data_IF_032542185595
#
_entry.id   IF_032542185595
#
_cell.length_a   1.000
_cell.length_b   1.000
_cell.length_c   1.000
_cell.angle_alpha   90.00
_cell.angle_beta   90.00
_cell.angle_gamma   90.00
#
_symmetry.space_group_name_H-M   'P 1'
#
loop_
_entity.id
_entity.type
_entity.pdbx_description
1 polymer ?
#
# COMPACT_ATOMS: atom_id res chain seq x y z
N UNK A 1 4.63 71.52 9.11
CA UNK A 1 3.26 72.27 9.37
C UNK A 1 2.98 72.21 7.67
N UNK A 2 1.35 71.92 7.55
CA UNK A 2 1.57 71.44 6.20
C UNK A 2 1.79 69.43 5.80
N UNK A 3 1.11 69.02 5.11
CA UNK A 3 -0.40 68.64 5.20
C UNK A 3 -1.20 68.35 3.74
N UNK A 4 -1.47 67.03 3.21
CA UNK A 4 -1.58 66.79 2.21
C UNK A 4 -2.68 65.69 2.25
N UNK A 5 -3.94 66.39 2.62
CA UNK A 5 -5.41 65.58 2.49
C UNK A 5 -5.29 64.79 1.20
N UNK A 6 -5.73 63.38 1.54
CA UNK A 6 -6.31 62.24 0.48
C UNK A 6 -7.59 61.89 1.19
N UNK A 7 -8.79 62.34 0.82
CA UNK A 7 -10.23 62.41 1.09
C UNK A 7 -10.52 60.66 0.34
N UNK A 8 -10.76 59.56 1.06
CA UNK A 8 -11.93 58.47 0.74
C UNK A 8 -13.17 58.18 0.59
N UNK A 9 -13.80 57.87 -0.53
CA UNK A 9 -15.20 57.81 -0.71
C UNK A 9 -15.78 57.09 0.38
N UNK A 10 -17.26 57.47 1.26
CA UNK A 10 -18.02 56.80 1.73
C UNK A 10 -18.59 56.07 0.67
N UNK A 11 -19.14 54.51 0.35
CA UNK A 11 -20.40 54.04 0.24
C UNK A 11 -21.25 53.03 1.30
N UNK A 12 -22.49 53.32 1.00
CA UNK A 12 -23.79 52.80 2.18
C UNK A 12 -23.45 51.49 2.68
N UNK A 13 -23.82 50.77 4.00
CA UNK A 13 -24.38 49.95 3.69
C UNK A 13 -25.91 49.22 3.46
N UNK A 14 -25.50 47.89 3.03
CA UNK A 14 -27.20 47.57 2.27
C UNK A 14 -27.27 46.22 3.76
N UNK A 15 -28.61 46.44 3.98
CA UNK A 15 -29.01 45.20 5.19
C UNK A 15 -29.14 43.77 4.78
N UNK A 16 -29.34 42.85 5.79
CA UNK A 16 -29.18 41.63 6.14
C UNK A 16 -31.11 41.68 6.01
N UNK A 17 -31.18 40.32 4.88
CA UNK A 17 -32.53 39.46 4.50
C UNK A 17 -32.83 37.64 4.89
N UNK A 18 -32.86 37.91 5.78
CA UNK A 18 -33.24 36.68 6.10
C UNK A 18 -34.53 35.88 5.14
N UNK A 19 -34.03 34.91 4.58
CA UNK A 19 -35.02 34.08 3.92
C UNK A 19 -35.26 32.41 4.50
N UNK A 20 -36.02 32.65 5.06
CA UNK A 20 -36.59 31.20 5.64
C UNK A 20 -37.24 30.48 4.51
N UNK A 21 -36.89 28.74 4.05
CA UNK A 21 -37.62 28.32 3.54
C UNK A 21 -37.78 27.26 4.29
N UNK A 22 -38.96 26.44 3.54
CA UNK A 22 -39.50 25.35 4.07
C UNK A 22 -39.62 24.25 4.44
N UNK A 23 -39.86 23.51 5.21
CA UNK A 23 -39.84 21.87 5.32
C UNK A 23 -40.82 20.99 4.11
N UNK A 24 -39.59 20.16 3.37
CA UNK A 24 -39.91 19.74 2.16
C UNK A 24 -40.54 18.28 3.15
N UNK A 25 -41.87 17.98 3.02
CA UNK A 25 -41.96 16.64 3.81
C UNK A 25 -41.59 15.13 3.04
N UNK A 26 -41.16 14.19 3.77
CA UNK A 26 -40.60 12.75 3.97
C UNK A 26 -42.11 12.56 3.23
N UNK A 27 -41.66 12.00 1.84
CA UNK A 27 -42.54 10.68 1.35
C UNK A 27 -42.45 8.96 1.63
N UNK A 28 -42.61 8.42 2.35
CA UNK A 28 -42.50 7.27 2.93
C UNK A 28 -42.78 6.02 1.63
N UNK A 29 -41.60 5.83 1.13
CA UNK A 29 -41.91 4.73 0.48
C UNK A 29 -42.03 3.18 0.81
N UNK A 30 -43.00 2.17 0.64
CA UNK A 30 -43.62 1.38 1.28
C UNK A 30 -42.26 0.03 0.49
N UNK A 31 -41.71 -0.70 1.62
CA UNK A 31 -41.26 -1.89 1.62
C UNK A 31 -41.95 -3.09 0.71
N UNK A 32 -41.01 -4.24 -0.14
CA UNK A 32 -41.77 -5.72 -0.70
C UNK A 32 -41.54 -6.40 0.52
N UNK A 33 -42.86 -7.05 0.01
CA UNK A 33 -43.27 -8.00 1.12
C UNK A 33 -41.96 -9.29 1.11
N UNK A 34 -41.51 -9.99 1.90
CA UNK A 34 -40.71 -10.98 2.05
C UNK A 34 -42.09 -12.23 2.30
N UNK A 35 -41.83 -13.41 1.11
CA UNK A 35 -42.07 -14.51 0.94
C UNK A 35 -41.57 -15.61 1.30
N UNK A 36 -41.81 -16.56 2.42
CA UNK A 36 -40.77 -17.93 2.68
C UNK A 36 -40.77 -19.11 1.57
N UNK A 37 -39.67 -18.89 1.16
CA UNK A 37 -39.38 -20.96 0.34
C UNK A 37 -40.05 -21.85 1.00
N UNK A 38 -40.27 -22.80 0.83
CA UNK A 38 -40.57 -23.57 1.85
C UNK A 38 -39.18 -24.62 1.27
N UNK A 39 -38.77 -25.68 2.26
CA UNK A 39 -37.91 -26.80 1.68
C UNK A 39 -38.46 -28.10 0.87
N UNK A 40 -38.23 -28.67 0.09
CA UNK A 40 -38.92 -30.03 -0.17
C UNK A 40 -37.84 -31.01 0.05
N UNK A 41 -37.87 -31.65 0.54
CA UNK A 41 -36.77 -32.39 1.05
C UNK A 41 -37.02 -34.07 -0.16
N UNK A 42 -36.22 -34.18 -0.67
CA UNK A 42 -35.98 -35.53 -1.68
C UNK A 42 -35.05 -36.65 -1.54
N UNK A 43 -35.81 -37.16 -0.74
CA UNK A 43 -35.48 -38.95 -0.24
C UNK A 43 -34.65 -39.74 -1.42
N UNK A 44 -33.42 -40.49 -1.00
CA UNK A 44 -32.53 -40.89 -2.10
C UNK A 44 -32.26 -42.24 -1.23
N UNK A 45 -32.40 -43.60 -1.65
CA UNK A 45 -32.40 -44.67 -0.94
C UNK A 45 -31.27 -45.08 -1.06
N UNK A 46 -31.06 -46.54 -0.05
CA UNK A 46 -30.04 -46.98 -0.18
C UNK A 46 -29.83 -48.09 -1.33
N UNK A 47 -28.09 -48.75 -1.18
CA UNK A 47 -27.46 -49.08 -2.03
C UNK A 47 -28.20 -50.74 -2.11
N UNK A 48 -27.91 -52.08 -2.87
CA UNK A 48 -27.16 -53.31 -2.47
C UNK A 48 -25.89 -53.30 -3.54
N UNK A 49 -24.28 -53.79 -2.93
CA UNK A 49 -23.72 -54.89 -3.16
C UNK A 49 -23.05 -55.30 -4.18
N UNK A 50 -21.87 -56.29 -4.45
CA UNK A 50 -20.70 -56.51 -4.99
C UNK A 50 -21.20 -57.38 -5.93
N UNK A 51 -20.42 -57.23 -6.97
CA UNK A 51 -19.88 -58.66 -7.78
C UNK A 51 -18.87 -58.62 -8.61
N UNK A 52 -17.58 -59.18 -8.71
CA UNK A 52 -16.57 -59.25 -9.08
C UNK A 52 -16.95 -59.40 -10.82
N UNK A 53 -15.45 -58.91 -11.73
CA UNK A 53 -14.93 -59.88 -12.37
C UNK A 53 -14.13 -58.92 -13.14
N UNK A 54 -13.40 -59.78 -14.12
CA UNK A 54 -11.63 -59.50 -14.59
C UNK A 54 -12.15 -59.47 -16.32
N UNK A 55 -11.65 -58.32 -16.84
CA UNK A 55 -11.09 -57.97 -18.33
C UNK A 55 -10.68 -56.59 -18.47
N UNK A 56 -9.07 -56.89 -18.65
CA UNK A 56 -8.14 -56.70 -19.97
C UNK A 56 -8.63 -55.46 -20.71
N UNK A 57 -7.18 -54.45 -20.69
CA UNK A 57 -6.46 -53.61 -21.64
C UNK A 57 -7.40 -52.87 -22.38
N UNK A 58 -6.65 -51.34 -22.79
CA UNK A 58 -5.45 -51.00 -22.81
C UNK A 58 -5.45 -49.74 -22.74
N UNK A 59 -4.46 -48.86 -22.90
CA UNK A 59 -3.86 -47.54 -22.19
C UNK A 59 -4.59 -46.54 -22.92
N UNK A 60 -5.74 -45.42 -22.47
CA UNK A 60 -5.56 -44.66 -23.34
C UNK A 60 -4.74 -43.00 -22.78
N UNK A 61 -4.13 -42.80 -23.22
CA UNK A 61 -3.09 -41.32 -22.75
C UNK A 61 -4.24 -40.50 -22.93
N UNK A 62 -4.87 -40.51 -21.80
CA UNK A 62 -5.32 -38.92 -21.38
C UNK A 62 -4.67 -37.62 -20.80
N UNK A 63 -4.45 -37.33 -22.21
CA UNK A 63 -3.29 -35.75 -22.49
C UNK A 63 -3.85 -34.67 -21.67
N UNK A 64 -3.70 -34.33 -20.66
CA UNK A 64 -4.14 -33.33 -20.26
C UNK A 64 -4.05 -32.36 -20.98
N UNK A 65 -4.80 -30.88 -20.64
CA UNK A 65 -4.97 -29.76 -21.47
C UNK A 65 -3.65 -28.83 -21.14
N UNK A 66 -2.50 -29.23 -21.93
CA UNK A 66 -1.44 -28.28 -21.93
C UNK A 66 -1.81 -26.46 -21.74
N UNK A 67 -1.37 -26.15 -20.66
CA UNK A 67 -1.72 -24.72 -20.24
C UNK A 67 -1.41 -24.37 -21.38
N UNK A 68 -1.74 -22.79 -20.99
CA UNK A 68 -1.61 -21.71 -21.77
C UNK A 68 -0.37 -21.39 -22.06
N UNK A 69 0.55 -20.99 -23.50
CA UNK A 69 1.59 -20.49 -23.68
C UNK A 69 2.05 -19.33 -22.87
N UNK A 70 3.30 -19.58 -21.63
CA UNK A 70 3.16 -18.55 -20.79
C UNK A 70 4.03 -17.32 -21.45
N UNK A 71 3.66 -16.02 -21.39
CA UNK A 71 4.08 -14.98 -22.26
C UNK A 71 5.88 -14.75 -21.32
N UNK A 72 6.29 -15.09 -22.15
CA UNK A 72 8.08 -14.96 -21.78
C UNK A 72 8.59 -13.70 -20.99
N UNK A 73 7.36 -12.43 -21.32
CA UNK A 73 7.50 -11.51 -20.34
C UNK A 73 7.82 -11.14 -19.09
N UNK A 74 9.04 -11.18 -18.06
CA UNK A 74 9.34 -11.03 -16.70
C UNK A 74 7.69 -10.31 -16.25
N UNK A 75 7.17 -10.48 -15.38
CA UNK A 75 5.67 -10.19 -15.10
C UNK A 75 6.48 -8.71 -13.97
N UNK A 76 5.25 -7.87 -14.30
CA UNK A 76 5.86 -6.62 -13.57
C UNK A 76 5.67 -6.76 -12.08
N UNK A 77 7.00 -5.96 -11.92
CA UNK A 77 6.74 -5.47 -10.16
C UNK A 77 5.48 -4.62 -9.27
N UNK A 78 4.61 -4.81 -8.86
CA UNK A 78 4.06 -3.88 -8.21
C UNK A 78 4.17 -3.22 -6.61
N UNK A 79 4.94 -2.03 -6.53
CA UNK A 79 5.65 -1.05 -5.33
C UNK A 79 4.30 -0.26 -5.19
N UNK A 80 4.05 -0.60 -3.95
CA UNK A 80 2.62 -0.04 -2.99
C UNK A 80 3.23 0.89 -1.79
N UNK A 81 2.95 2.01 -2.06
CA UNK A 81 3.31 2.94 -1.01
C UNK A 81 1.48 3.03 -0.09
N UNK A 82 2.10 2.87 1.11
CA UNK A 82 0.93 2.75 2.06
C UNK A 82 1.22 3.98 2.71
N UNK A 83 -0.37 4.87 2.77
CA UNK A 83 -0.76 6.18 3.43
C UNK A 83 -1.83 6.23 3.50
N UNK A 84 -2.68 7.58 3.91
CA UNK A 84 -3.74 8.07 3.88
C UNK A 84 -4.06 9.21 3.14
N UNK A 85 -5.22 9.19 2.35
CA UNK A 85 -5.21 10.27 1.31
C UNK A 85 -5.84 11.45 1.77
N UNK A 86 -5.57 12.73 1.50
CA UNK A 86 -6.09 14.13 1.19
C UNK A 86 -4.68 15.38 2.16
N UNK A 87 -4.82 15.95 2.34
CA UNK A 87 -4.00 17.03 2.92
C UNK A 87 -3.39 17.41 4.18
N UNK A 88 -4.45 16.79 4.75
CA UNK A 88 -4.32 16.88 6.11
C UNK A 88 -3.04 15.33 6.90
N UNK A 89 -3.24 14.55 5.86
CA UNK A 89 -1.65 13.25 6.36
C UNK A 89 -0.89 13.63 5.45
N UNK A 90 -0.24 14.73 4.30
CA UNK A 90 0.68 14.70 3.83
C UNK A 90 1.50 15.20 4.88
N UNK A 91 3.07 14.44 4.37
CA UNK A 91 4.08 14.99 5.14
C UNK A 91 3.85 14.19 6.88
N UNK A 92 2.98 13.43 6.81
CA UNK A 92 2.64 12.46 8.61
C UNK A 92 3.38 11.10 8.10
N UNK A 93 3.67 10.87 9.80
CA UNK A 93 5.08 9.28 9.86
C UNK A 93 4.01 8.48 9.10
N UNK A 94 2.54 7.88 8.97
CA UNK A 94 2.21 7.19 8.23
C UNK A 94 2.09 7.41 7.44
N UNK A 95 2.34 8.55 6.55
CA UNK A 95 2.19 8.56 4.56
C UNK A 95 3.93 8.49 4.27
N UNK A 96 4.76 8.10 4.59
CA UNK A 96 6.64 7.99 4.63
C UNK A 96 6.23 6.73 3.01
N UNK A 97 5.59 5.73 3.23
CA UNK A 97 5.37 5.09 1.72
C UNK A 97 4.94 5.70 1.18
N UNK A 98 3.88 6.95 0.96
CA UNK A 98 3.87 7.61 -0.22
C UNK A 98 4.60 8.55 -0.60
N UNK A 99 5.67 9.20 0.28
CA UNK A 99 6.66 9.90 -0.07
C UNK A 99 7.89 9.13 -0.67
N UNK A 100 7.93 7.55 -0.47
CA UNK A 100 9.09 6.70 -1.32
C UNK A 100 8.67 6.17 -2.59
N UNK A 101 7.08 6.33 -3.13
CA UNK A 101 6.72 6.37 -4.19
C UNK A 101 7.16 7.39 -4.85
N UNK A 102 6.47 8.54 -4.26
CA UNK A 102 7.08 9.80 -4.87
C UNK A 102 8.37 10.56 -5.33
N UNK A 103 9.04 9.57 -4.57
CA UNK A 103 11.04 9.66 -4.39
C UNK A 103 11.31 8.91 -5.63
N UNK A 104 10.57 7.79 -5.88
CA UNK A 104 10.68 6.34 -6.65
C UNK A 104 10.24 7.05 -8.05
N UNK A 105 9.22 7.37 -7.85
CA UNK A 105 8.43 7.88 -9.26
C UNK A 105 9.28 9.60 -9.78
N UNK A 106 10.15 10.13 -8.96
CA UNK A 106 10.76 11.30 -9.82
C UNK A 106 11.78 10.95 -10.25
N UNK A 107 12.69 9.84 -9.30
CA UNK A 107 13.97 9.44 -10.02
C UNK A 107 14.23 8.51 -11.02
N UNK A 108 12.84 7.66 -11.54
CA UNK A 108 12.76 7.36 -12.60
C UNK A 108 11.57 7.69 -13.80
N UNK A 109 11.33 8.86 -13.63
CA UNK A 109 10.54 10.12 -14.49
C UNK A 109 9.12 9.29 -14.62
N UNK A 110 8.80 8.25 -13.56
CA UNK A 110 7.33 7.93 -13.96
C UNK A 110 6.44 8.61 -13.35
N UNK A 111 5.34 8.76 -14.22
CA UNK A 111 4.46 9.82 -14.26
C UNK A 111 3.14 9.11 -13.36
N UNK A 112 3.12 9.47 -12.19
CA UNK A 112 1.44 9.26 -11.20
C UNK A 112 -0.22 9.98 -11.59
N UNK A 113 -0.10 9.38 -12.97
CA UNK A 113 -1.40 10.28 -13.38
C UNK A 113 -2.49 9.69 -13.39
N UNK A 114 -2.56 8.28 -13.36
CA UNK A 114 -3.50 7.29 -13.70
C UNK A 114 -4.35 6.89 -12.24
N UNK A 115 -6.37 7.06 -12.15
CA UNK A 115 -6.51 6.65 -11.08
C UNK A 115 -7.32 4.97 -11.42
N UNK A 116 -6.85 4.26 -10.75
CA UNK A 116 -7.03 2.59 -10.89
C UNK A 116 -7.21 2.26 -9.80
N UNK A 117 -8.49 1.75 -9.29
CA UNK A 117 -9.19 0.44 -8.85
C UNK A 117 -8.61 1.40 -6.94
N UNK A 118 -9.20 2.69 -7.32
CA UNK A 118 -9.23 3.36 -5.99
C UNK A 118 -7.48 4.03 -5.29
N UNK A 119 -6.80 3.43 -6.49
CA UNK A 119 -5.39 4.00 -6.59
C UNK A 119 -4.81 4.84 -7.36
N UNK A 120 -3.69 6.09 -6.87
CA UNK A 120 -3.00 6.88 -8.11
C UNK A 120 -2.19 6.07 -8.45
N UNK A 121 -1.94 5.61 -9.99
CA UNK A 121 -1.17 4.73 -10.14
C UNK A 121 -0.04 5.22 -11.81
N UNK A 122 1.20 4.54 -11.23
CA UNK A 122 2.13 4.80 -12.98
C UNK A 122 2.62 3.87 -13.31
N UNK A 123 3.13 3.98 -14.66
CA UNK A 123 3.79 2.91 -15.29
C UNK A 123 4.69 2.91 -15.70
N UNK A 124 6.43 2.11 -15.69
CA UNK A 124 7.42 2.58 -16.32
C UNK A 124 7.99 1.00 -16.11
N UNK A 125 9.29 1.62 -16.19
CA UNK A 125 10.32 0.45 -16.23
C UNK A 125 12.02 1.28 -15.05
N UNK A 126 12.42 0.14 -14.42
CA UNK A 126 13.28 0.63 -13.70
C UNK A 126 14.35 -0.63 -13.90
N UNK A 127 15.58 -0.18 -14.23
CA UNK A 127 16.45 -1.52 -14.29
C UNK A 127 16.29 -1.84 -15.90
N UNK A 128 15.51 -1.82 -16.73
CA UNK A 128 14.67 -2.65 -17.26
C UNK A 128 13.44 -3.59 -16.87
N UNK A 129 13.52 -4.11 -15.77
CA UNK A 129 12.21 -4.94 -15.32
C UNK A 129 10.42 -3.60 -15.28
N UNK A 130 9.66 -4.34 -15.87
CA UNK A 130 8.57 -3.51 -15.82
C UNK A 130 7.98 -3.19 -14.48
N UNK A 131 7.55 -1.84 -13.95
CA UNK A 131 6.93 -2.00 -12.40
C UNK A 131 5.72 -1.26 -12.78
N UNK A 132 4.62 -0.90 -11.87
CA UNK A 132 3.78 -0.76 -11.20
C UNK A 132 3.78 0.16 -10.26
N UNK A 133 3.81 1.57 -10.55
CA UNK A 133 3.75 2.67 -8.46
C UNK A 133 2.49 2.39 -8.35
N UNK A 134 2.02 2.46 -7.01
CA UNK A 134 0.69 2.32 -6.78
C UNK A 134 1.07 3.63 -5.08
N UNK A 135 -0.63 4.59 -5.04
CA UNK A 135 -0.48 4.73 -4.05
C UNK A 135 -1.97 4.88 -3.59
N UNK A 136 -2.11 3.29 -2.53
CA UNK A 136 -4.03 3.46 -2.39
C UNK A 136 -4.48 4.81 -2.14
N UNK A 137 -5.58 5.51 -1.87
CA UNK A 137 -6.52 6.17 -1.97
C UNK A 137 -7.54 5.91 -1.24
N UNK A 138 -7.59 4.87 -0.32
CA UNK A 138 -8.67 4.78 0.51
C UNK A 138 -7.66 4.90 1.95
N UNK A 139 -8.54 4.45 2.73
CA UNK A 139 -8.00 4.92 4.45
C UNK A 139 -7.15 3.87 4.74
N UNK A 140 -5.52 3.98 5.28
CA UNK A 140 -4.76 2.73 5.78
C UNK A 140 -5.58 1.82 5.77
N UNK A 141 -6.20 1.30 6.68
CA UNK A 141 -7.17 0.02 6.91
C UNK A 141 -7.60 -0.51 5.98
N UNK A 142 -7.76 -0.07 4.82
CA UNK A 142 -8.67 -0.66 3.86
C UNK A 142 -7.75 -0.47 2.52
N UNK A 143 -6.33 -0.74 2.14
CA UNK A 143 -5.48 -0.82 1.61
C UNK A 143 -5.39 -1.71 0.94
N UNK A 144 -5.92 -2.77 1.63
CA UNK A 144 -6.18 -3.60 0.58
C UNK A 144 -7.17 -3.77 -0.57
N UNK A 145 -7.98 -3.18 -0.08
CA UNK A 145 -9.19 -3.33 -1.03
C UNK A 145 -8.82 -2.76 -2.35
N UNK A 146 -7.79 -1.89 -2.69
CA UNK A 146 -6.71 -1.08 -3.54
C UNK A 146 -6.25 -1.91 -4.21
N UNK A 147 -5.18 -2.90 -3.38
CA UNK A 147 -3.94 -3.37 -4.22
C UNK A 147 -4.60 -4.77 -4.40
N UNK A 148 -4.96 -5.54 -3.78
CA UNK A 148 -5.75 -7.14 -4.68
C UNK A 148 -6.09 -6.52 -5.32
N UNK A 149 -7.30 -6.01 -6.35
CA UNK A 149 -7.46 -5.54 -7.77
C UNK A 149 -6.97 -5.49 -8.72
N UNK A 150 -5.42 -4.20 -8.03
CA UNK A 150 -4.96 -4.04 -9.37
C UNK A 150 -3.68 -4.99 -9.44
N UNK A 151 -3.49 -6.05 -8.55
CA UNK A 151 -2.75 -7.13 -8.13
C UNK A 151 -3.70 -8.07 -9.56
N UNK A 152 -4.49 -8.44 -9.08
CA UNK A 152 -4.84 -9.36 -10.33
C UNK A 152 -5.32 -8.80 -11.53
N UNK A 153 -5.75 -7.26 -11.62
CA UNK A 153 -5.75 -6.83 -13.14
C UNK A 153 -5.03 -6.93 -13.80
N UNK A 154 -3.72 -7.03 -13.30
CA UNK A 154 -1.97 -6.98 -14.12
C UNK A 154 -1.95 -8.05 -14.13
N UNK A 155 -2.25 -9.00 -13.22
CA UNK A 155 -2.05 -10.55 -13.26
C UNK A 155 -0.56 -10.49 -12.30
N UNK A 156 -0.48 -10.11 -11.31
CA UNK A 156 0.94 -9.84 -10.21
C UNK A 156 0.81 -10.68 -9.58
N UNK A 157 1.52 -11.81 -9.49
CA UNK A 157 1.49 -12.77 -8.12
C UNK A 157 2.08 -11.84 -6.77
N UNK A 158 1.52 -12.70 -5.17
CA UNK A 158 1.59 -11.82 -4.46
C UNK A 158 3.43 -11.46 -4.29
N UNK A 159 4.17 -12.35 -4.80
CA UNK A 159 5.76 -12.82 -4.30
C UNK A 159 6.03 -11.22 -5.33
N UNK A 160 5.41 -10.71 -5.98
CA UNK A 160 5.80 -9.14 -6.92
C UNK A 160 5.31 -8.61 -6.24
N UNK A 161 4.58 -8.64 -5.40
CA UNK A 161 3.71 -7.36 -4.52
C UNK A 161 4.39 -6.89 -3.29
N UNK A 162 5.00 -5.53 -3.65
CA UNK A 162 6.01 -5.33 -3.03
C UNK A 162 5.47 -3.87 -1.84
N UNK A 163 5.53 -3.79 -1.06
CA UNK A 163 5.09 -2.78 -0.03
C UNK A 163 5.81 -2.08 1.01
N UNK A 164 5.14 -0.47 0.71
CA UNK A 164 6.46 0.38 1.47
C UNK A 164 5.90 0.84 2.49
N UNK A 165 6.01 1.38 3.58
CA UNK A 165 5.27 1.53 4.47
C UNK A 165 6.20 1.79 6.16
N UNK A 166 5.74 2.34 6.75
CA UNK A 166 5.85 2.91 8.25
C UNK A 166 6.39 1.80 9.30
N UNK A 167 7.36 2.55 10.17
CA UNK A 167 7.50 1.03 11.22
C UNK A 167 8.71 1.81 12.34
N UNK A 168 7.61 1.34 13.67
CA UNK A 168 8.03 1.95 14.93
C UNK A 168 9.07 1.45 15.39
N UNK A 169 9.56 -0.33 15.10
CA UNK A 169 10.27 -0.50 15.60
C UNK A 169 11.60 -0.76 15.08
N UNK A 170 11.69 0.20 14.03
CA UNK A 170 13.07 0.62 13.70
C UNK A 170 13.31 2.22 13.99
N UNK A 171 14.72 2.29 13.90
CA UNK A 171 15.31 4.00 14.45
C UNK A 171 14.53 4.96 13.00
N UNK A 172 14.89 5.76 13.14
CA UNK A 172 14.80 6.90 12.77
C UNK A 172 15.17 6.90 10.98
N UNK A 173 14.31 7.49 9.99
CA UNK A 173 15.58 7.54 8.44
C UNK A 173 15.85 5.54 8.32
N UNK A 174 16.10 4.73 9.48
CA UNK A 174 16.41 3.26 8.92
C UNK A 174 15.27 3.10 8.05
N UNK A 175 15.76 1.91 7.28
CA UNK A 175 15.43 1.53 5.86
C UNK A 175 15.48 -0.19 6.36
N UNK A 176 14.83 -1.49 5.89
CA UNK A 176 14.96 -2.54 6.12
C UNK A 176 13.98 -3.29 4.49
N UNK A 177 14.59 -4.16 3.99
CA UNK A 177 13.82 -4.95 3.08
C UNK A 177 13.59 -6.40 4.14
N UNK A 178 12.54 -6.80 3.45
CA UNK A 178 12.26 -8.23 4.31
C UNK A 178 11.57 -8.98 2.96
N UNK A 179 11.76 -9.87 3.04
CA UNK A 179 11.20 -10.84 1.09
C UNK A 179 9.67 -11.54 1.52
N UNK A 180 9.05 -11.01 3.34
CA UNK A 180 7.73 -11.54 3.44
C UNK A 180 7.87 -11.78 5.03
N UNK A 181 6.43 -11.64 5.36
CA UNK A 181 6.29 -11.69 6.93
C UNK A 181 4.91 -11.16 7.23
N UNK A 182 4.75 -11.05 8.69
CA UNK A 182 3.48 -10.53 9.40
C UNK A 182 2.90 -8.82 9.06
N UNK A 183 2.00 -8.62 9.68
CA UNK A 183 1.42 -6.99 9.29
C UNK A 183 2.18 -6.58 10.73
N UNK A 184 2.59 -6.73 11.54
CA UNK A 184 3.51 -6.12 12.57
C UNK A 184 3.09 -5.04 13.64
N UNK A 185 1.64 -5.53 13.68
CA UNK A 185 0.56 -3.75 14.28
C UNK A 185 0.29 -3.00 13.07
N UNK A 186 0.51 -3.27 11.78
CA UNK A 186 0.34 -2.16 11.09
C UNK A 186 -1.18 -2.37 9.94
N UNK A 187 -1.97 -1.32 10.09
CA UNK A 187 -3.06 -1.79 9.60
C UNK A 187 -3.00 -1.81 8.27
N UNK A 188 -2.42 -1.33 7.63
CA UNK A 188 -2.39 -1.11 6.20
C UNK A 188 -1.77 -2.42 5.63
N UNK A 189 -0.94 -3.24 5.91
CA UNK A 189 -0.36 -4.33 6.13
C UNK A 189 -1.23 -5.85 6.15
N UNK A 190 -2.44 -5.54 7.09
CA UNK A 190 -2.98 -6.56 8.00
C UNK A 190 -3.83 -6.42 6.68
N UNK A 191 -4.81 -5.48 6.45
CA UNK A 191 -5.37 -5.54 4.67
C UNK A 191 -5.28 -6.12 3.87
N UNK A 192 -3.78 -6.11 3.35
CA UNK A 192 -3.32 -6.25 2.64
C UNK A 192 -3.17 -7.70 2.20
N UNK A 193 -2.22 -8.23 3.73
CA UNK A 193 -2.77 -9.89 3.77
C UNK A 193 -3.81 -10.40 3.97
N UNK A 194 -4.77 -9.67 4.48
CA UNK A 194 -5.79 -10.42 4.62
C UNK A 194 -6.86 -10.21 2.79
N UNK A 195 -6.67 -9.43 2.03
CA UNK A 195 -7.16 -9.50 1.32
C UNK A 195 -6.03 -10.30 -0.37
N UNK A 196 -4.61 -10.54 -0.02
CA UNK A 196 -4.18 -11.30 -1.35
C UNK A 196 -4.34 -12.73 -0.98
N UNK A 197 -4.50 -12.76 0.61
CA UNK A 197 -4.60 -14.25 1.32
C UNK A 197 -3.33 -14.50 1.57
N UNK A 198 -2.16 -13.76 1.08
CA UNK A 198 -0.83 -14.35 1.60
C UNK A 198 -0.07 -13.76 2.42
N UNK A 199 1.00 -14.03 2.84
CA UNK A 199 2.00 -13.04 3.82
C UNK A 199 3.47 -13.10 2.95
N UNK A 200 3.46 -13.47 1.75
CA UNK A 200 4.59 -14.09 0.79
C UNK A 200 4.73 -12.42 0.10
N UNK A 201 4.22 -10.90 0.42
CA UNK A 201 4.37 -9.84 0.26
C UNK A 201 5.86 -8.96 0.44
N UNK A 202 6.61 -8.92 -0.71
CA UNK A 202 7.63 -8.10 -0.60
C UNK A 202 7.60 -6.81 0.48
N UNK A 203 8.60 -6.24 1.35
CA UNK A 203 8.34 -5.39 1.87
C UNK A 203 9.75 -4.34 2.40
N UNK A 204 9.75 -3.34 2.06
CA UNK A 204 10.45 -2.18 2.03
C UNK A 204 9.68 -1.35 4.02
N UNK A 205 10.30 -1.38 4.84
CA UNK A 205 10.08 -0.93 6.43
C UNK A 205 11.03 0.01 6.51
N UNK A 206 10.08 1.77 6.76
CA UNK A 206 10.94 2.56 7.10
C UNK A 206 10.97 3.27 8.61
N UNK A 207 11.41 3.50 9.15
CA UNK A 207 11.81 3.30 10.53
C UNK A 207 11.24 4.73 10.64
N UNK A 208 10.18 4.88 11.54
CA UNK A 208 9.71 6.34 12.39
C UNK A 208 9.77 6.43 13.33
N UNK A 209 10.59 5.92 14.19
CA UNK A 209 10.97 5.18 15.64
C UNK A 209 9.84 5.31 16.56
N UNK A 210 10.16 5.34 17.98
CA UNK A 210 9.02 5.07 18.92
C UNK A 210 8.48 6.34 19.46
N UNK A 211 6.81 6.50 19.71
CA UNK A 211 6.61 7.65 20.16
C UNK A 211 7.55 8.48 21.56
N UNK A 212 7.83 9.19 21.74
CA UNK A 212 8.63 9.74 23.03
C UNK A 212 7.47 9.37 24.25
N UNK A 213 7.93 8.86 25.56
CA UNK A 213 7.66 8.98 26.52
C UNK A 213 6.42 8.27 26.45
N UNK A 214 5.09 8.86 26.88
CA UNK A 214 3.88 8.02 26.64
C UNK A 214 2.48 7.97 26.07
N UNK A 215 2.98 8.79 24.44
CA UNK A 215 2.29 9.67 24.10
C UNK A 215 2.05 8.17 23.34
N UNK A 216 0.58 8.41 23.02
CA UNK A 216 -0.42 6.96 22.35
C UNK A 216 0.11 7.19 20.39
N UNK A 217 0.37 5.63 19.93
CA UNK A 217 1.06 5.31 19.38
C UNK A 217 0.33 5.72 17.92
N UNK A 218 -1.27 5.87 17.95
CA UNK A 218 -1.70 6.53 16.70
C UNK A 218 -2.10 8.04 16.44
N UNK A 219 -1.61 8.82 17.68
CA UNK A 219 -1.46 10.21 17.09
C UNK A 219 -0.22 10.11 16.86
N UNK A 220 0.89 9.51 17.28
CA UNK A 220 2.16 9.42 16.64
C UNK A 220 2.34 9.56 15.69
N UNK A 221 1.82 8.59 14.96
CA UNK A 221 1.88 8.12 13.44
C UNK A 221 1.02 8.91 12.53
N UNK A 222 0.31 9.86 12.95
CA UNK A 222 -0.48 10.74 11.99
C UNK A 222 -0.06 12.18 12.53
N UNK A 223 1.08 12.25 13.09
CA UNK A 223 1.69 13.78 13.30
C UNK A 223 3.01 13.73 11.93
N UNK A 224 3.28 15.02 11.72
CA UNK A 224 3.85 15.46 10.66
C UNK A 224 5.77 15.31 10.76
N UNK A 225 6.41 15.10 9.90
CA UNK A 225 8.03 15.04 10.92
C UNK A 225 8.51 16.50 11.08
N UNK A 226 8.76 17.29 11.59
CA UNK A 226 9.90 18.10 12.15
C UNK A 226 10.10 18.24 10.64
N UNK A 227 11.03 19.86 11.05
CA UNK A 227 11.64 20.06 9.36
C UNK A 227 12.90 19.25 9.49
N UNK A 228 14.11 19.11 10.62
CA UNK A 228 14.85 18.69 10.56
C UNK A 228 14.79 16.78 10.45
N UNK A 229 13.89 16.22 10.94
CA UNK A 229 13.37 15.02 10.08
C UNK A 229 13.36 14.73 9.18
N UNK A 230 12.49 15.76 8.80
CA UNK A 230 12.46 15.57 7.00
C UNK A 230 13.53 16.18 6.24
N UNK A 231 14.36 16.72 6.63
CA UNK A 231 15.74 16.65 6.19
C UNK A 231 16.26 15.19 5.64
N UNK A 232 16.41 14.86 7.32
CA UNK A 232 17.20 13.61 7.19
C UNK A 232 16.14 12.17 6.41
N UNK A 233 14.63 12.38 6.58
CA UNK A 233 13.95 11.39 5.97
C UNK A 233 14.52 11.15 4.09
N UNK A 234 14.51 13.01 3.80
CA UNK A 234 14.74 12.91 2.00
C UNK A 234 15.95 12.33 1.95
N UNK A 235 16.30 12.72 2.41
CA UNK A 235 18.12 11.96 2.29
C UNK A 235 17.95 10.08 2.13
N UNK A 236 17.61 9.73 3.47
CA UNK A 236 17.12 8.74 3.42
C UNK A 236 16.36 7.82 2.30
N UNK A 237 15.08 8.45 1.69
CA UNK A 237 14.01 8.24 0.28
C UNK A 237 15.01 8.32 -0.91
N UNK A 238 15.97 9.26 -0.85
CA UNK A 238 16.66 9.06 -2.06
C UNK A 238 18.07 7.48 -1.90
N UNK A 239 17.92 7.31 -0.67
CA UNK A 239 19.16 5.87 -0.75
C UNK A 239 18.07 4.69 -0.87
N UNK A 240 16.81 4.93 -0.84
CA UNK A 240 15.58 4.04 -0.37
C UNK A 240 15.29 3.71 -1.88
N UNK A 241 15.66 4.95 -2.75
CA UNK A 241 15.46 4.39 -4.44
C UNK A 241 16.86 3.23 -5.33
N UNK A 242 17.67 3.52 -4.49
CA UNK A 242 18.96 2.51 -4.66
C UNK A 242 18.59 0.90 -4.27
N UNK A 243 17.70 0.92 -3.05
CA UNK A 243 17.27 -0.19 -2.63
C UNK A 243 16.11 -0.95 -3.81
N UNK A 244 15.07 0.11 -4.16
CA UNK A 244 14.45 -0.35 -5.83
C UNK A 244 15.04 -1.10 -6.55
N UNK A 245 16.32 -0.24 -7.29
CA UNK A 245 16.81 -0.80 -8.17
C UNK A 245 18.04 -1.51 -8.13
N UNK A 246 18.03 -1.92 -7.22
CA UNK A 246 18.41 -3.00 -6.76
C UNK A 246 17.63 -4.51 -6.63
N UNK A 247 16.50 -4.37 -6.27
CA UNK A 247 15.30 -5.37 -6.00
C UNK A 247 14.76 -5.56 -7.64
N UNK A 248 14.79 -4.50 -8.59
CA UNK A 248 14.52 -4.84 -9.77
C UNK A 248 15.71 -5.61 -10.91
N UNK A 249 16.99 -4.89 -10.44
CA UNK A 249 18.15 -5.64 -11.24
C UNK A 249 18.92 -6.99 -10.39
N UNK A 250 18.86 -7.18 -9.59
CA UNK A 250 19.21 -7.97 -8.79
C UNK A 250 18.76 -9.55 -8.30
N UNK A 251 17.12 -8.99 -8.27
CA UNK A 251 16.27 -9.93 -7.39
C UNK A 251 16.06 -9.83 -6.08
N UNK A 252 14.70 -9.84 -5.40
CA UNK A 252 14.86 -9.42 -3.92
C UNK A 252 15.74 -10.38 -2.83
N UNK A 253 15.97 -11.59 -3.31
CA UNK A 253 16.93 -12.12 -2.05
C UNK A 253 18.56 -11.78 -1.99
N UNK A 254 19.47 -11.37 -3.47
CA UNK A 254 20.01 -10.42 -3.25
C UNK A 254 19.70 -9.21 -2.93
N UNK A 255 18.88 -8.36 -3.29
CA UNK A 255 19.04 -6.99 -2.32
C UNK A 255 18.71 -7.13 -0.99
N UNK A 256 18.30 -8.09 -0.51
CA UNK A 256 18.11 -8.63 1.33
C UNK A 256 19.34 -8.19 1.49
N UNK A 257 20.04 -9.29 0.86
CA UNK A 257 21.81 -9.61 1.55
C UNK A 257 22.49 -8.34 1.37
N UNK A 258 22.41 -7.66 0.17
CA UNK A 258 23.16 -6.79 0.01
C UNK A 258 23.25 -5.71 1.10
N UNK A 259 21.21 -4.90 1.13
CA UNK A 259 21.19 -3.96 1.35
C UNK A 259 21.09 -3.93 2.78
N UNK A 260 20.67 -4.83 3.14
CA UNK A 260 20.47 -5.37 5.11
C UNK A 260 22.49 -5.28 5.70
N UNK A 261 22.89 -6.17 5.19
CA UNK A 261 24.24 -6.49 5.03
C UNK A 261 25.15 -4.90 5.63
N UNK A 262 25.26 -4.44 4.14
CA UNK A 262 26.00 -3.07 4.48
C UNK A 262 25.14 -1.94 5.41
N UNK A 263 24.22 -2.02 6.15
CA UNK A 263 23.85 -1.79 7.30
C UNK A 263 24.26 -2.46 8.67
N UNK A 264 24.54 -2.99 8.52
CA UNK A 264 25.37 -4.07 10.01
C UNK A 264 26.56 -3.73 10.06
N UNK A 265 27.04 -3.09 8.94
CA UNK A 265 28.96 -2.62 8.94
C UNK A 265 28.60 -1.58 9.25
N UNK A 266 28.25 -0.69 8.54
CA UNK A 266 28.04 0.80 8.96
C UNK A 266 27.68 0.85 10.63
N UNK A 267 26.75 0.20 11.12
CA UNK A 267 26.21 0.06 12.45
C UNK A 267 27.28 -0.38 13.39
N UNK A 268 28.03 -1.38 12.91
CA UNK A 268 29.16 -2.04 13.56
C UNK A 268 30.40 -0.48 13.93
N UNK A 269 30.78 -0.32 12.56
CA UNK A 269 31.59 0.79 12.37
C UNK A 269 31.98 1.68 13.61
N UNK A 270 30.31 2.40 13.24
CA UNK A 270 29.89 3.47 14.27
C UNK A 270 29.39 3.40 15.72
N UNK A 271 29.39 1.78 16.52
CA UNK A 271 29.68 1.81 17.46
C UNK A 271 31.38 1.61 17.79
N UNK A 272 31.79 0.67 16.99
CA UNK A 272 33.80 0.69 17.88
C UNK A 272 34.09 1.90 17.49
N UNK A 273 33.68 3.44 16.71
CA UNK A 273 34.51 4.78 17.09
C UNK A 273 33.72 5.40 18.42
N UNK A 274 32.74 5.30 18.80
CA UNK A 274 31.81 5.54 19.90
C UNK A 274 32.37 4.93 20.84
N UNK A 275 33.23 4.39 20.63
CA UNK A 275 33.67 3.39 21.75
C UNK A 275 35.06 3.54 22.30
N UNK A 276 36.16 4.33 21.54
CA UNK A 276 37.29 4.65 21.05
C UNK A 276 36.94 6.38 21.61
N UNK A 277 36.08 6.82 21.56
CA UNK A 277 36.16 8.48 22.29
C UNK A 277 35.33 8.65 23.27
N UNK A 278 35.38 7.52 23.75
CA UNK A 278 35.38 8.00 25.31
C UNK A 278 35.89 7.20 26.59
#
# INVERSE_FOLDING_TARGET
MQGILVQLPHHRGVAAGAMVRRPVGFMRLPLPSVLPLRPAAISLPLSPRCASSSSSSPAEDSAAPASPPVDKRPSPWLFVGLGNPGTKYQGTRHNVGFDMIDAIAQAEGISLSTIQFKALVGKGQIGGSPVLLAKPQTYMNLSGESVKPLASYYKIPAERVFTIYDDLDLEFAVMRLLPKGGHGGHNGMRSIIQHLNSRDTARLRIGIGRPPGQMDTQAYVLQKFSASERQELDFALDRGVEAIRLVTSEGLDKAVSTWNQVRKSKLSKMRYSNIEAN
#
